data_IF_349433293442
#
_entry.id   IF_349433293442
#
_cell.length_a   1.000
_cell.length_b   1.000
_cell.length_c   1.000
_cell.angle_alpha   90.00
_cell.angle_beta   90.00
_cell.angle_gamma   90.00
#
_symmetry.space_group_name_H-M   'P 1'
#
loop_
_entity.id
_entity.type
_entity.pdbx_description
1 polymer ?
#
# COMPACT_ATOMS: atom_id res chain seq x y z
N UNK A 1 -25.74 -34.91 14.00
CA UNK A 1 -24.20 -33.93 13.60
C UNK A 1 -24.71 -32.82 12.86
N UNK A 2 -26.17 -32.40 12.41
CA UNK A 2 -26.55 -32.20 11.51
C UNK A 2 -27.35 -30.10 11.55
N UNK A 3 -26.85 -29.96 12.81
CA UNK A 3 -27.74 -28.52 13.19
C UNK A 3 -26.91 -27.46 12.93
N UNK A 4 -25.54 -27.34 12.47
CA UNK A 4 -24.37 -26.16 12.10
C UNK A 4 -24.17 -25.35 10.75
N UNK A 5 -25.10 -26.28 9.74
CA UNK A 5 -24.91 -25.24 8.76
C UNK A 5 -26.21 -24.43 8.54
N UNK A 6 -26.19 -23.08 8.85
CA UNK A 6 -27.24 -22.15 8.30
C UNK A 6 -27.21 -22.18 6.75
N UNK A 7 -28.48 -21.78 6.59
CA UNK A 7 -28.29 -22.13 5.06
C UNK A 7 -27.50 -20.94 4.67
N UNK A 8 -26.81 -20.91 3.90
CA UNK A 8 -26.11 -19.79 2.96
C UNK A 8 -27.16 -18.89 2.92
N UNK A 9 -27.41 -17.40 3.70
CA UNK A 9 -28.50 -16.40 3.20
C UNK A 9 -28.02 -16.40 1.32
N UNK A 10 -28.71 -16.06 0.85
CA UNK A 10 -28.75 -15.89 -0.90
C UNK A 10 -28.75 -14.60 -0.96
N UNK A 11 -27.60 -13.82 -0.81
CA UNK A 11 -27.63 -12.82 -1.56
C UNK A 11 -27.81 -12.61 -2.79
N UNK A 12 -28.37 -11.81 -3.42
CA UNK A 12 -28.40 -11.61 -5.23
C UNK A 12 -26.88 -11.48 -5.58
N UNK A 13 -26.30 -12.24 -6.48
CA UNK A 13 -25.12 -11.82 -6.94
C UNK A 13 -25.35 -10.66 -7.36
N UNK A 14 -24.59 -9.34 -7.20
CA UNK A 14 -24.65 -8.47 -8.03
C UNK A 14 -23.48 -7.74 -9.03
N UNK A 15 -23.79 -8.26 -9.89
CA UNK A 15 -22.70 -8.26 -11.41
C UNK A 15 -22.03 -6.81 -11.17
N UNK A 16 -21.28 -6.60 -11.46
CA UNK A 16 -20.15 -5.50 -10.87
C UNK A 16 -19.45 -5.02 -12.43
N UNK A 17 -20.10 -3.85 -12.73
CA UNK A 17 -19.24 -3.45 -14.35
C UNK A 17 -18.79 -1.68 -14.12
N UNK A 18 -18.03 -1.54 -15.23
CA UNK A 18 -17.67 -0.21 -14.98
C UNK A 18 -18.76 1.57 -15.32
N UNK A 19 -19.73 0.45 -15.24
CA UNK A 19 -21.10 1.61 -15.02
C UNK A 19 -21.77 1.48 -13.83
N UNK A 20 -20.93 0.45 -12.99
CA UNK A 20 -21.71 0.77 -12.14
C UNK A 20 -21.04 1.92 -10.66
N UNK A 21 -21.92 2.69 -9.79
CA UNK A 21 -21.42 3.75 -9.21
C UNK A 21 -20.95 3.32 -8.06
N UNK A 22 -19.69 3.49 -7.65
CA UNK A 22 -19.75 3.38 -5.83
C UNK A 22 -20.42 3.74 -5.03
N UNK A 23 -21.04 4.90 -5.02
CA UNK A 23 -21.92 5.77 -4.25
C UNK A 23 -23.34 4.99 -4.00
N UNK A 24 -23.59 3.99 -4.97
CA UNK A 24 -24.68 2.79 -4.55
C UNK A 24 -24.05 2.10 -3.52
N UNK A 25 -23.18 1.44 -3.74
CA UNK A 25 -22.92 0.47 -2.86
C UNK A 25 -22.26 0.98 -1.26
N UNK A 26 -21.45 2.37 -1.43
CA UNK A 26 -21.56 3.16 -0.14
C UNK A 26 -22.65 3.47 1.21
N UNK A 27 -23.53 3.72 0.09
CA UNK A 27 -25.19 3.81 0.45
C UNK A 27 -25.68 2.59 1.39
N UNK A 28 -25.16 1.67 0.52
CA UNK A 28 -25.70 0.35 0.73
C UNK A 28 -24.76 -0.19 2.31
N UNK A 29 -23.68 0.29 2.29
CA UNK A 29 -22.52 -0.38 3.19
C UNK A 29 -22.87 0.82 4.90
N UNK A 30 -23.56 2.09 4.55
CA UNK A 30 -23.73 3.15 5.31
C UNK A 30 -25.27 2.51 6.05
N UNK A 31 -26.04 2.14 5.63
CA UNK A 31 -27.20 1.58 5.70
C UNK A 31 -27.01 0.21 6.82
N UNK A 32 -25.73 -0.71 6.20
CA UNK A 32 -25.56 -1.96 6.82
C UNK A 32 -24.44 -1.42 8.40
N UNK A 33 -23.96 -0.74 8.31
CA UNK A 33 -23.42 -0.05 9.11
C UNK A 33 -24.29 0.93 10.25
N UNK A 34 -25.14 1.63 9.80
CA UNK A 34 -25.86 1.87 11.16
C UNK A 34 -26.35 0.50 11.87
N UNK A 35 -27.50 -0.22 11.05
CA UNK A 35 -27.96 -0.99 11.47
C UNK A 35 -26.87 -2.05 12.82
N UNK A 36 -25.83 -2.29 12.16
CA UNK A 36 -24.88 -2.69 13.24
C UNK A 36 -24.27 -2.17 14.22
N UNK A 37 -25.01 -0.77 14.54
CA UNK A 37 -24.62 0.31 15.39
C UNK A 37 -22.65 0.52 15.15
N UNK A 38 -22.31 0.45 14.48
CA UNK A 38 -20.88 0.68 14.12
C UNK A 38 -20.24 2.28 14.74
N UNK A 39 -21.52 3.11 14.75
CA UNK A 39 -20.92 4.44 15.32
C UNK A 39 -21.09 4.47 16.84
N UNK A 40 -20.64 3.48 17.19
CA UNK A 40 -20.23 3.50 18.62
C UNK A 40 -18.94 2.55 18.92
N UNK A 41 -18.03 2.57 17.95
CA UNK A 41 -17.14 1.94 17.59
C UNK A 41 -16.07 3.04 17.23
N UNK A 42 -14.96 2.99 17.36
CA UNK A 42 -13.46 3.46 16.97
C UNK A 42 -13.06 2.43 15.60
N UNK A 43 -13.18 2.69 14.70
CA UNK A 43 -13.06 1.77 13.28
C UNK A 43 -11.98 2.42 12.60
N UNK A 44 -10.77 2.36 12.39
CA UNK A 44 -9.54 2.69 12.06
C UNK A 44 -9.17 1.48 10.39
N UNK A 45 -9.27 2.10 9.38
CA UNK A 45 -9.02 1.24 7.77
C UNK A 45 -7.67 1.64 8.20
N UNK A 46 -6.84 0.53 8.25
CA UNK A 46 -4.99 0.56 8.49
C UNK A 46 -4.74 0.03 6.96
N UNK A 47 -5.39 0.00 5.80
CA UNK A 47 -4.63 -0.37 4.48
C UNK A 47 -5.90 0.28 3.69
N UNK A 48 -6.15 1.33 2.92
CA UNK A 48 -6.80 2.34 2.64
C UNK A 48 -5.73 2.66 1.42
N UNK A 49 -6.01 2.15 0.30
CA UNK A 49 -5.44 2.00 -1.19
C UNK A 49 -6.08 4.01 -1.38
N UNK A 50 -5.83 4.32 -2.53
CA UNK A 50 -5.74 5.79 -3.76
C UNK A 50 -5.11 4.93 -4.90
N UNK A 51 -5.63 5.42 -5.94
CA UNK A 51 -5.02 5.40 -7.33
C UNK A 51 -4.51 6.91 -7.62
N UNK A 52 -3.24 6.90 -7.12
CA UNK A 52 -2.52 7.82 -7.35
C UNK A 52 -1.96 8.45 -8.60
N UNK A 53 -2.42 7.61 -9.58
CA UNK A 53 -1.88 7.84 -11.04
C UNK A 53 -2.50 8.08 -11.70
N UNK A 54 -3.93 8.50 -11.39
CA UNK A 54 -5.19 10.04 -11.85
C UNK A 54 -4.69 11.03 -11.76
N UNK A 55 -3.61 11.00 -10.22
CA UNK A 55 -2.93 12.71 -9.85
C UNK A 55 -1.88 12.88 -10.47
N UNK A 56 -1.51 12.16 -11.37
CA UNK A 56 0.19 12.04 -11.98
C UNK A 56 0.82 13.03 -12.02
N UNK A 57 0.31 14.01 -12.95
CA UNK A 57 0.83 15.38 -13.17
C UNK A 57 1.12 16.43 -12.33
N UNK A 58 0.20 16.28 -11.13
CA UNK A 58 0.58 17.04 -9.52
C UNK A 58 1.15 16.39 -8.79
N UNK A 59 1.57 14.88 -8.90
CA UNK A 59 2.77 13.94 -8.15
C UNK A 59 4.09 14.78 -8.70
N UNK A 60 4.02 14.46 -9.90
CA UNK A 60 5.34 15.31 -10.60
C UNK A 60 6.00 16.48 -10.55
N UNK A 61 4.83 17.21 -10.90
CA UNK A 61 5.07 18.63 -10.32
C UNK A 61 5.75 18.96 -8.76
N UNK A 62 5.96 17.93 -8.35
CA UNK A 62 7.42 18.46 -6.93
C UNK A 62 8.47 17.85 -7.19
N UNK A 63 8.73 17.25 -8.60
CA UNK A 63 9.64 16.59 -8.88
C UNK A 63 10.76 17.60 -9.08
N UNK A 64 11.52 18.45 -8.21
CA UNK A 64 12.72 19.28 -8.22
C UNK A 64 13.94 18.95 -9.72
N UNK A 65 13.60 18.13 -10.21
CA UNK A 65 15.31 18.36 -11.01
C UNK A 65 14.06 17.97 -12.26
N UNK A 66 14.31 18.88 -13.39
CA UNK A 66 13.75 19.05 -14.48
C UNK A 66 13.72 17.80 -15.70
N UNK A 67 15.14 16.81 -15.44
CA UNK A 67 15.44 15.62 -16.62
C UNK A 67 14.48 14.45 -15.79
N UNK A 68 14.91 14.23 -13.96
CA UNK A 68 14.03 13.30 -13.66
C UNK A 68 12.40 13.49 -14.00
N UNK A 69 11.97 14.91 -13.47
CA UNK A 69 10.83 14.81 -13.74
C UNK A 69 10.33 15.05 -15.41
N UNK A 70 11.06 15.63 -16.53
CA UNK A 70 10.36 15.30 -17.60
C UNK A 70 10.35 13.10 -17.81
N UNK A 71 11.17 12.53 -17.56
CA UNK A 71 11.42 11.37 -17.19
C UNK A 71 10.23 10.46 -16.69
N UNK A 72 9.67 11.10 -15.45
CA UNK A 72 8.68 10.50 -14.58
C UNK A 72 7.02 11.12 -15.58
N UNK A 73 7.40 12.13 -16.09
CA UNK A 73 5.87 12.23 -16.80
C UNK A 73 5.82 11.70 -18.33
N UNK A 74 6.94 10.87 -18.49
CA UNK A 74 6.68 10.12 -19.61
C UNK A 74 6.58 8.75 -19.64
N UNK A 75 6.17 8.43 -18.10
CA UNK A 75 5.80 6.99 -17.88
C UNK A 75 4.11 7.36 -17.58
N UNK A 76 3.50 8.73 -17.61
CA UNK A 76 2.05 8.58 -17.33
C UNK A 76 1.81 8.04 -18.46
N UNK A 77 0.45 6.55 -17.57
CA UNK A 77 -0.39 6.11 -18.34
C UNK A 77 -1.50 6.56 -19.12
N UNK A 78 -2.10 6.72 -20.49
CA UNK A 78 -3.45 6.92 -20.29
C UNK A 78 -4.47 5.92 -19.02
N UNK A 79 -3.87 4.88 -18.58
CA UNK A 79 -4.76 3.91 -17.97
C UNK A 79 -5.16 4.20 -16.52
N UNK A 80 -5.69 4.29 -15.95
CA UNK A 80 -5.83 4.87 -14.65
C UNK A 80 -5.47 3.44 -13.95
N UNK A 81 -5.34 3.28 -13.29
CA UNK A 81 -4.39 2.10 -12.15
C UNK A 81 -3.48 1.06 -12.79
N UNK A 82 -2.64 2.18 -13.38
CA UNK A 82 -1.57 1.36 -14.31
C UNK A 82 -0.21 2.01 -13.92
N UNK A 83 0.46 1.27 -13.81
CA UNK A 83 2.15 1.46 -13.22
C UNK A 83 2.20 2.93 -13.49
N UNK A 84 2.83 3.68 -13.72
CA UNK A 84 3.16 5.31 -14.33
C UNK A 84 4.55 4.61 -14.85
N UNK A 85 5.37 3.83 -14.23
CA UNK A 85 6.82 3.25 -14.57
C UNK A 85 7.01 2.26 -14.99
N UNK A 86 6.11 1.81 -15.91
CA UNK A 86 6.05 0.42 -16.75
C UNK A 86 6.56 -0.80 -15.91
N UNK A 87 6.90 -1.19 -14.70
CA UNK A 87 7.36 -2.39 -14.33
C UNK A 87 6.42 -3.74 -14.16
N UNK A 88 4.96 -3.03 -15.09
CA UNK A 88 4.57 -4.30 -15.55
C UNK A 88 4.97 -4.92 -16.42
N UNK A 89 5.96 -4.09 -17.33
CA UNK A 89 5.77 -4.02 -18.73
C UNK A 89 6.33 -5.83 -19.11
N UNK A 90 6.92 -6.29 -18.30
CA UNK A 90 6.97 -8.32 -18.08
C UNK A 90 5.99 -9.07 -18.06
N UNK A 91 4.58 -8.43 -17.57
CA UNK A 91 3.27 -9.14 -17.47
C UNK A 91 2.80 -10.03 -18.29
N UNK A 92 3.19 -9.35 -19.58
CA UNK A 92 2.06 -10.42 -21.01
C UNK A 92 3.44 -11.41 -21.76
N UNK A 93 4.39 -11.28 -20.58
CA UNK A 93 5.68 -12.19 -21.47
C UNK A 93 5.81 -13.61 -20.59
N UNK A 94 5.45 -13.46 -19.34
CA UNK A 94 5.72 -15.02 -18.15
C UNK A 94 4.88 -14.90 -18.10
N UNK A 95 3.49 -15.25 -18.29
CA UNK A 95 2.57 -16.15 -17.98
C UNK A 95 1.71 -16.51 -18.75
N UNK A 96 0.55 -17.57 -19.36
CA UNK A 96 0.24 -17.73 -20.47
C UNK A 96 -1.10 -17.73 -20.04
N UNK A 97 -1.58 -17.31 -19.12
CA UNK A 97 -2.72 -17.03 -18.96
C UNK A 97 -2.97 -16.21 -17.90
N UNK A 98 -4.12 -15.29 -18.24
CA UNK A 98 -4.46 -13.96 -16.94
C UNK A 98 -5.58 -14.72 -16.69
N UNK A 99 -5.91 -15.16 -16.08
CA UNK A 99 -7.20 -15.74 -15.41
C UNK A 99 -6.75 -15.55 -14.08
N UNK A 100 -8.10 -15.60 -13.35
CA UNK A 100 -8.14 -15.12 -11.95
C UNK A 100 -8.04 -13.58 -11.93
N UNK A 101 -7.77 -12.67 -12.88
CA UNK A 101 -7.49 -11.19 -13.11
C UNK A 101 -8.93 -10.41 -12.56
N UNK A 102 -8.88 -9.80 -11.02
CA UNK A 102 -10.17 -9.23 -11.27
C UNK A 102 -10.14 -7.60 -11.37
N UNK A 103 -11.35 -7.13 -11.86
CA UNK A 103 -11.29 -5.87 -12.15
C UNK A 103 -11.06 -4.69 -10.76
N UNK A 104 -9.93 -4.36 -10.98
CA UNK A 104 -10.02 -3.13 -9.54
C UNK A 104 -10.91 -2.21 -9.98
N UNK A 105 -11.06 -1.69 -7.99
CA UNK A 105 -11.89 -0.24 -8.27
C UNK A 105 -11.59 0.85 -9.53
N UNK A 106 -10.75 0.74 -9.90
CA UNK A 106 -9.91 1.67 -11.22
C UNK A 106 -10.76 1.65 -12.36
N UNK A 107 -11.95 0.28 -12.29
CA UNK A 107 -12.96 0.10 -13.24
C UNK A 107 -14.37 0.55 -13.05
N UNK A 108 -14.45 1.10 -11.87
CA UNK A 108 -15.42 1.31 -11.38
C UNK A 108 -15.94 2.98 -11.44
N UNK A 109 -17.10 3.19 -11.80
CA UNK A 109 -17.13 4.79 -11.96
C UNK A 109 -17.02 5.44 -11.05
N UNK A 110 -16.42 6.22 -11.07
CA UNK A 110 -16.11 7.31 -9.43
C UNK A 110 -16.38 8.66 -9.83
N UNK A 111 -17.42 9.14 -9.84
CA UNK A 111 -17.89 10.36 -10.11
C UNK A 111 -17.63 11.21 -8.85
N UNK A 112 -16.68 12.32 -9.41
CA UNK A 112 -16.88 13.41 -8.53
C UNK A 112 -17.56 15.25 -9.30
N UNK A 113 -18.16 15.59 -8.41
CA UNK A 113 -18.78 16.84 -8.90
C UNK A 113 -18.15 17.93 -8.26
N UNK A 114 -17.86 17.45 -7.33
CA UNK A 114 -17.19 18.72 -6.48
C UNK A 114 -15.37 19.51 -7.27
N UNK A 115 -15.96 21.08 -7.14
CA UNK A 115 -14.70 21.51 -7.96
C UNK A 115 -13.11 22.27 -7.02
N UNK A 116 -13.99 22.50 -6.46
CA UNK A 116 -13.43 23.00 -5.17
C UNK A 116 -12.21 22.45 -4.22
N UNK A 117 -12.45 21.33 -4.03
CA UNK A 117 -11.98 19.89 -3.12
C UNK A 117 -11.46 19.07 -3.95
N UNK A 118 -10.35 19.06 -3.21
CA UNK A 118 -9.23 17.52 -4.27
C UNK A 118 -10.48 16.31 -4.47
N UNK A 119 -10.23 15.51 -5.50
CA UNK A 119 -10.58 14.37 -6.22
C UNK A 119 -10.68 12.96 -4.40
N UNK A 120 -9.29 13.31 -4.78
CA UNK A 120 -9.07 12.02 -3.59
C UNK A 120 -9.57 12.42 -2.07
N UNK A 121 -9.75 13.50 -1.69
CA UNK A 121 -10.32 13.92 -0.53
C UNK A 121 -11.79 13.77 -0.42
N UNK A 122 -12.67 14.25 -1.82
CA UNK A 122 -13.94 13.84 -2.11
C UNK A 122 -14.13 11.80 -1.81
N UNK A 123 -13.53 11.33 -2.41
CA UNK A 123 -13.47 10.19 -2.10
C UNK A 123 -13.42 9.40 -1.26
N UNK A 124 -12.23 9.71 -0.68
CA UNK A 124 -11.76 8.77 0.58
C UNK A 124 -13.25 9.39 1.84
N UNK A 125 -13.40 10.54 1.91
CA UNK A 125 -14.62 11.10 2.53
C UNK A 125 -15.89 10.37 2.38
N UNK A 126 -15.72 9.73 0.99
CA UNK A 126 -17.34 9.44 0.86
C UNK A 126 -16.87 7.52 1.33
N UNK A 127 -15.56 7.32 1.27
CA UNK A 127 -15.60 5.93 1.47
C UNK A 127 -15.74 5.69 3.11
N UNK A 128 -15.06 6.57 3.90
CA UNK A 128 -15.20 7.08 5.55
C UNK A 128 -16.35 6.71 5.87
N UNK A 129 -17.11 7.86 5.44
CA UNK A 129 -18.80 7.78 6.07
C UNK A 129 -19.93 6.58 5.39
N UNK A 130 -19.49 5.97 4.09
CA UNK A 130 -20.07 4.74 3.50
C UNK A 130 -20.15 3.53 4.43
N UNK A 131 -18.61 3.63 5.12
CA UNK A 131 -18.19 2.37 5.49
C UNK A 131 -18.12 2.38 7.44
N UNK A 132 -18.74 3.64 7.77
CA UNK A 132 -18.40 4.28 9.44
C UNK A 132 -16.98 3.94 9.74
N UNK A 133 -16.04 4.28 8.70
CA UNK A 133 -13.80 4.73 8.91
C UNK A 133 -13.94 5.84 9.62
N UNK A 134 -13.07 5.99 10.90
CA UNK A 134 -12.94 6.95 11.46
C UNK A 134 -12.01 7.77 11.01
N UNK A 135 -10.93 6.56 11.00
CA UNK A 135 -9.31 6.65 10.26
C UNK A 135 -8.91 5.85 9.41
N UNK A 136 -8.40 6.83 7.70
CA UNK A 136 -8.36 5.81 7.07
C UNK A 136 -6.43 6.16 6.86
N UNK A 137 -5.65 4.93 6.88
CA UNK A 137 -4.46 4.73 6.73
C UNK A 137 -4.22 4.70 4.82
N UNK A 138 -3.82 6.44 4.53
CA UNK A 138 -3.87 5.66 2.95
C UNK A 138 -2.43 5.51 2.26
N UNK A 139 -2.28 4.53 1.51
CA UNK A 139 -1.35 3.88 0.91
C UNK A 139 -1.47 4.07 -0.91
N UNK A 140 -0.39 4.32 -1.38
CA UNK A 140 -0.46 4.29 -3.06
C UNK A 140 -0.99 2.69 -3.71
N UNK A 141 -1.61 3.18 -4.76
CA UNK A 141 -1.52 1.65 -5.68
C UNK A 141 -0.36 1.36 -5.91
N UNK A 142 -0.33 2.30 -7.60
CA UNK A 142 0.88 1.63 -8.12
C UNK A 142 2.05 2.27 -8.11
N UNK A 143 2.67 3.04 -6.90
CA UNK A 143 3.80 3.25 -6.23
C UNK A 143 4.15 2.01 -4.85
N UNK A 144 3.49 1.41 -5.06
CA UNK A 144 3.51 0.10 -4.04
C UNK A 144 4.73 -0.77 -4.63
N UNK A 145 5.08 -0.81 -5.73
CA UNK A 145 6.23 -1.25 -7.19
C UNK A 145 7.37 -0.18 -7.06
N UNK A 146 7.30 1.13 -6.34
CA UNK A 146 7.98 1.82 -6.55
C UNK A 146 9.88 1.24 -6.00
N UNK A 147 9.61 0.23 -5.26
CA UNK A 147 10.90 0.00 -4.67
C UNK A 147 11.78 -1.28 -5.55
N UNK A 148 11.07 -1.35 -6.61
CA UNK A 148 11.41 -2.41 -7.73
C UNK A 148 11.63 -1.29 -9.01
N UNK A 149 11.95 -0.16 -8.52
CA UNK A 149 12.25 0.70 -9.99
C UNK A 149 13.74 0.19 -10.38
N UNK A 150 14.76 -0.09 -11.76
CA UNK A 150 15.60 -0.17 -11.12
C UNK A 150 16.45 1.01 -11.50
N UNK A 151 16.28 2.47 -11.60
CA UNK A 151 16.94 3.56 -11.35
C UNK A 151 16.17 4.25 -9.55
N UNK A 152 17.65 3.84 -8.72
CA UNK A 152 17.29 4.01 -7.27
C UNK A 152 16.89 5.42 -7.38
N UNK A 153 17.17 6.52 -8.12
CA UNK A 153 17.31 7.91 -8.20
C UNK A 153 15.85 8.27 -8.59
N UNK A 154 14.99 7.52 -9.46
CA UNK A 154 13.96 7.72 -9.89
C UNK A 154 12.96 7.26 -8.60
N UNK A 155 13.19 6.21 -7.44
CA UNK A 155 12.50 6.18 -6.70
C UNK A 155 12.83 7.31 -5.38
N UNK A 156 13.88 8.26 -5.10
CA UNK A 156 13.87 8.69 -4.16
C UNK A 156 12.59 10.25 -4.83
N UNK A 157 13.28 10.52 -5.69
CA UNK A 157 12.09 11.84 -6.12
C UNK A 157 10.72 11.77 -6.37
N UNK A 158 10.13 10.17 -6.92
CA UNK A 158 8.89 9.65 -6.62
C UNK A 158 8.55 10.32 -5.69
N UNK A 159 9.25 9.13 -4.50
CA UNK A 159 9.23 8.87 -2.98
C UNK A 159 8.81 10.30 -2.46
N UNK A 160 9.28 11.02 -2.80
CA UNK A 160 9.68 12.60 -2.37
C UNK A 160 8.52 13.33 -2.36
N UNK A 161 8.53 13.36 -3.96
CA UNK A 161 7.16 14.39 -4.89
C UNK A 161 5.67 13.52 -4.36
N UNK A 162 5.55 12.29 -4.41
CA UNK A 162 4.27 11.52 -3.77
C UNK A 162 4.23 12.17 -2.05
N UNK A 163 4.82 12.11 -1.27
CA UNK A 163 4.74 12.20 0.11
C UNK A 163 4.37 13.61 0.27
N UNK A 164 5.11 14.50 -0.43
CA UNK A 164 4.63 15.94 -0.36
C UNK A 164 3.62 16.66 -0.98
N UNK A 165 2.96 15.92 -1.98
CA UNK A 165 1.58 16.23 -2.72
C UNK A 165 0.77 15.83 -2.04
N UNK A 166 0.81 14.54 -1.19
CA UNK A 166 -0.15 13.89 -0.36
C UNK A 166 -0.38 14.34 0.76
N UNK A 167 0.90 14.61 1.95
CA UNK A 167 0.40 15.48 2.82
C UNK A 167 0.06 17.54 2.61
N UNK A 168 0.32 18.19 1.79
CA UNK A 168 0.20 19.42 1.00
C UNK A 168 -1.49 19.22 0.17
N UNK A 169 -1.71 17.97 -0.37
CA UNK A 169 -2.75 18.85 -1.42
C UNK A 169 -4.08 17.50 -0.47
N UNK A 170 -4.09 16.23 -0.13
CA UNK A 170 -5.03 15.68 0.44
C UNK A 170 -4.91 15.52 1.43
N UNK A 171 -4.06 15.23 2.37
CA UNK A 171 -4.15 14.88 3.86
C UNK A 171 -5.16 15.87 4.98
N UNK A 172 -5.11 17.30 4.72
CA UNK A 172 -5.18 18.50 5.12
C UNK A 172 -6.77 18.29 4.67
N UNK A 173 -7.26 18.23 3.64
CA UNK A 173 -8.69 17.63 3.29
C UNK A 173 -9.66 17.29 4.87
N UNK A 174 -8.79 15.86 5.58
CA UNK A 174 -9.65 15.68 6.76
C UNK A 174 -8.92 14.99 7.60
N UNK A 175 -9.11 15.46 8.81
CA UNK A 175 -8.25 14.82 9.87
C UNK A 175 -8.53 13.40 10.03
N UNK A 176 -9.50 12.49 9.73
CA UNK A 176 -9.27 11.12 9.36
C UNK A 176 -8.22 10.37 8.34
N UNK A 177 -7.59 11.48 7.46
CA UNK A 177 -6.74 11.10 6.66
C UNK A 177 -5.87 10.87 7.32
N UNK A 178 -5.22 9.80 7.19
CA UNK A 178 -3.34 9.76 7.20
C UNK A 178 -2.92 9.01 6.64
N UNK A 179 -1.70 9.08 6.72
CA UNK A 179 -0.74 7.95 5.89
C UNK A 179 0.49 7.51 7.10
N UNK A 180 1.04 6.86 6.09
CA UNK A 180 2.72 6.00 5.94
C UNK A 180 3.60 7.00 5.03
N UNK A 181 4.55 7.53 5.43
CA UNK A 181 5.50 8.31 4.56
C UNK A 181 6.20 7.22 3.98
N UNK A 182 5.98 6.60 2.31
CA UNK A 182 6.71 6.05 1.62
C UNK A 182 8.16 6.74 1.66
N UNK A 183 9.01 5.52 2.03
CA UNK A 183 10.88 5.61 1.75
C UNK A 183 11.05 5.07 0.55
N UNK A 184 12.18 5.36 0.02
CA UNK A 184 13.20 5.39 -1.00
C UNK A 184 14.42 4.25 -0.18
N UNK A 185 13.80 2.99 -0.07
CA UNK A 185 14.38 2.11 1.02
C UNK A 185 15.46 1.23 0.33
N UNK A 186 15.57 1.65 -1.06
CA UNK A 186 16.86 1.11 -1.93
C UNK A 186 18.14 2.33 -1.63
N UNK A 187 17.72 3.42 -0.80
CA UNK A 187 18.54 4.45 -0.69
C UNK A 187 18.76 4.52 0.94
N UNK A 188 19.39 4.08 1.18
CA UNK A 188 19.21 4.20 2.93
C UNK A 188 19.08 5.69 3.31
N UNK A 189 20.74 6.69 3.21
CA UNK A 189 20.32 7.81 3.27
C UNK A 189 19.55 8.87 2.93
N UNK A 190 18.61 8.33 1.95
CA UNK A 190 17.69 9.58 1.58
C UNK A 190 16.62 9.12 2.30
N UNK A 191 16.14 8.20 2.25
CA UNK A 191 15.55 7.39 3.42
C UNK A 191 15.40 8.17 4.21
N UNK A 192 16.31 8.06 5.07
CA UNK A 192 16.39 8.79 6.42
C UNK A 192 16.35 10.21 6.10
N UNK A 193 16.60 10.83 5.79
CA UNK A 193 16.37 12.26 5.26
C UNK A 193 14.84 12.48 5.37
N UNK A 194 14.01 11.47 4.51
CA UNK A 194 12.26 11.50 4.43
C UNK A 194 12.04 11.32 5.85
N UNK A 195 12.27 10.40 6.75
CA UNK A 195 12.60 10.53 8.11
C UNK A 195 12.47 11.63 8.88
N UNK A 196 13.87 12.60 8.59
CA UNK A 196 13.55 13.82 9.25
C UNK A 196 12.66 15.21 8.53
N UNK A 197 12.46 14.47 7.44
CA UNK A 197 11.43 15.88 6.74
C UNK A 197 10.32 15.61 7.43
N UNK A 198 9.52 14.39 7.09
CA UNK A 198 8.11 14.25 7.40
C UNK A 198 7.71 13.62 9.01
N UNK A 199 8.62 13.36 9.87
CA UNK A 199 8.05 12.82 10.97
C UNK A 199 7.17 13.53 11.75
N UNK A 200 7.33 15.27 11.59
CA UNK A 200 6.34 15.97 12.50
C UNK A 200 5.69 16.62 11.54
N UNK A 201 5.39 16.17 10.22
CA UNK A 201 4.48 16.69 9.80
C UNK A 201 2.89 16.07 9.87
N UNK A 202 1.84 17.26 10.15
CA UNK A 202 0.86 16.46 10.61
C UNK A 202 0.24 15.34 10.07
N UNK A 203 -1.20 14.20 10.11
CA UNK A 203 -1.32 13.40 9.41
C UNK A 203 -0.21 11.99 8.99
N UNK A 204 0.99 12.74 9.12
CA UNK A 204 1.54 11.30 8.93
C UNK A 204 2.03 10.69 10.35
N UNK A 205 1.60 9.30 10.26
CA UNK A 205 1.60 8.20 11.31
C UNK A 205 3.02 7.27 11.57
N UNK A 206 3.48 7.09 10.72
CA UNK A 206 4.38 6.52 10.14
C UNK A 206 5.44 6.04 9.44
N UNK A 207 5.87 5.52 8.68
CA UNK A 207 6.70 5.04 7.39
C UNK A 207 6.52 3.95 6.97
N UNK A 208 6.53 3.82 5.42
CA UNK A 208 6.32 2.76 4.60
C UNK A 208 7.28 2.30 3.40
N UNK A 209 8.05 1.08 3.84
CA UNK A 209 8.37 0.45 3.12
C UNK A 209 7.95 -0.46 1.93
N UNK A 210 8.05 -0.20 0.42
CA UNK A 210 7.16 -0.98 -0.75
C UNK A 210 8.16 -2.03 -1.02
N UNK A 211 7.55 -2.43 -1.79
CA UNK A 211 8.63 -3.41 -2.39
C UNK A 211 9.84 -3.39 -2.65
N UNK A 212 10.47 -4.39 -2.05
CA UNK A 212 12.57 -3.84 -2.20
C UNK A 212 12.92 -5.14 -3.26
N UNK A 213 13.90 -4.32 -3.65
CA UNK A 213 14.66 -4.98 -4.56
C UNK A 213 16.08 -5.38 -4.60
N UNK A 214 16.96 -4.81 -3.77
CA UNK A 214 18.32 -4.79 -3.85
C UNK A 214 18.76 -5.40 -2.33
N UNK A 215 18.35 -5.12 -1.28
CA UNK A 215 18.62 -4.82 0.02
C UNK A 215 17.99 -6.07 0.98
N UNK A 216 18.31 -6.66 1.36
CA UNK A 216 17.85 -7.26 2.41
C UNK A 216 17.50 -6.62 3.82
N UNK A 217 16.15 -6.31 4.22
CA UNK A 217 15.77 -5.52 5.57
C UNK A 217 17.03 -5.63 6.63
N UNK A 218 17.65 -6.62 7.00
CA UNK A 218 18.66 -6.67 8.34
C UNK A 218 19.88 -6.12 7.53
N UNK A 219 20.06 -5.47 6.38
CA UNK A 219 21.42 -4.92 6.36
C UNK A 219 22.03 -3.69 6.92
N UNK A 220 23.26 -3.56 7.62
CA UNK A 220 23.70 -2.64 8.42
C UNK A 220 23.87 -0.82 7.60
N UNK A 221 23.57 -1.05 6.73
CA UNK A 221 22.82 0.06 6.01
C UNK A 221 22.05 1.23 6.68
N UNK A 222 20.64 0.09 6.82
CA UNK A 222 19.03 0.47 7.51
C UNK A 222 19.71 0.89 8.62
N UNK A 223 20.62 0.67 9.65
CA UNK A 223 20.53 0.96 11.07
C UNK A 223 20.45 2.55 11.83
N UNK A 224 20.83 3.27 11.11
CA UNK A 224 20.12 4.52 11.18
C UNK A 224 19.22 4.90 10.83
N UNK A 225 18.81 4.43 9.77
CA UNK A 225 16.96 4.83 9.50
C UNK A 225 16.29 4.19 10.55
N UNK A 226 16.40 2.94 11.02
CA UNK A 226 15.94 2.35 12.30
C UNK A 226 15.99 3.24 13.23
N UNK A 227 17.23 3.65 13.59
CA UNK A 227 17.16 4.39 14.91
C UNK A 227 16.28 5.90 15.13
N UNK A 228 16.30 6.47 13.85
CA UNK A 228 15.68 7.34 13.51
C UNK A 228 14.07 7.42 13.15
N UNK A 229 13.81 6.50 12.84
CA UNK A 229 12.02 5.85 13.11
C UNK A 229 11.88 5.70 14.94
N UNK A 230 12.63 4.72 14.67
CA UNK A 230 12.57 4.45 16.71
C UNK A 230 12.60 5.36 17.58
N UNK A 231 13.15 6.50 17.19
CA UNK A 231 13.31 7.94 18.18
C UNK A 231 12.23 8.92 17.47
N UNK A 232 11.45 8.63 16.33
CA UNK A 232 10.46 9.12 16.30
C UNK A 232 9.53 8.98 16.80
N UNK A 233 9.20 7.49 18.05
CA UNK A 233 7.73 6.87 17.91
C UNK A 233 6.90 6.20 16.72
N UNK A 234 7.46 6.56 15.75
CA UNK A 234 6.23 6.13 14.92
C UNK A 234 6.70 4.49 14.37
N UNK A 235 5.51 4.01 13.95
CA UNK A 235 6.36 2.82 13.19
C UNK A 235 6.78 2.68 12.04
N UNK A 236 7.48 1.47 11.55
CA UNK A 236 7.73 1.27 10.14
C UNK A 236 6.47 -0.07 9.30
N UNK A 237 5.87 0.43 8.19
CA UNK A 237 5.27 -0.40 7.85
C UNK A 237 6.22 -1.20 6.66
N UNK A 238 5.79 -2.74 6.23
CA UNK A 238 6.01 -3.05 4.97
C UNK A 238 4.99 -3.66 4.16
N UNK A 239 4.82 -2.60 3.63
CA UNK A 239 3.68 -3.41 2.43
C UNK A 239 4.30 -3.73 0.80
N UNK A 240 4.61 -4.79 0.96
CA UNK A 240 5.10 -5.27 -0.32
C UNK A 240 4.01 -5.45 -1.34
N UNK A 241 4.12 -5.31 -2.84
CA UNK A 241 3.46 -5.42 -4.43
C UNK A 241 3.58 -6.69 -4.70
N UNK A 242 3.11 -7.62 -5.61
CA UNK A 242 3.31 -8.62 -6.07
C UNK A 242 4.44 -8.36 -7.23
N UNK A 243 5.17 -9.08 -7.38
CA UNK A 243 6.38 -9.15 -8.62
C UNK A 243 6.82 -10.45 -9.53
N UNK A 244 6.76 -10.79 -10.88
CA UNK A 244 7.62 -11.46 -11.55
C UNK A 244 9.25 -11.34 -11.23
N UNK A 245 9.48 -10.43 -10.98
CA UNK A 245 11.21 -10.73 -10.83
C UNK A 245 11.66 -11.06 -9.66
N UNK A 246 10.67 -11.64 -8.74
CA UNK A 246 11.25 -12.46 -7.15
C UNK A 246 11.05 -13.99 -8.25
N UNK A 247 12.63 -14.68 -7.80
CA UNK A 247 12.90 -15.66 -8.35
C UNK A 247 11.83 -16.88 -8.06
N UNK A 248 11.18 -16.67 -6.73
CA UNK A 248 10.84 -18.29 -6.14
C UNK A 248 9.39 -18.21 -6.91
N UNK A 249 9.03 -16.43 -7.32
CA UNK A 249 7.51 -16.65 -8.28
C UNK A 249 7.55 -16.41 -9.81
N UNK A 250 8.81 -16.53 -10.07
CA UNK A 250 9.37 -16.73 -11.83
C UNK A 250 8.39 -17.87 -12.76
N UNK A 251 8.08 -18.84 -11.62
CA UNK A 251 7.53 -19.80 -11.69
C UNK A 251 5.78 -19.95 -12.30
N UNK A 252 4.99 -19.14 -11.49
CA UNK A 252 3.71 -18.68 -11.53
C UNK A 252 3.96 -18.29 -13.21
N UNK A 253 2.65 -19.13 -13.33
CA UNK A 253 2.36 -18.69 -15.48
C UNK A 253 0.91 -18.05 -15.39
N UNK A 254 0.15 -18.23 -13.94
CA UNK A 254 -1.22 -16.98 -14.18
C UNK A 254 -0.97 -16.17 -12.98
N UNK A 255 -1.69 -14.77 -13.72
CA UNK A 255 -2.03 -13.58 -12.76
C UNK A 255 -2.42 -14.09 -11.39
N UNK A 256 -3.04 -15.15 -10.97
CA UNK A 256 -3.79 -15.02 -9.89
C UNK A 256 -3.01 -15.73 -8.86
N UNK A 257 -2.15 -17.28 -9.47
CA UNK A 257 -1.37 -17.49 -8.59
C UNK A 257 0.27 -16.56 -8.08
N UNK A 258 0.94 -15.70 -8.67
CA UNK A 258 1.49 -14.70 -8.78
C UNK A 258 0.77 -13.45 -7.91
N UNK A 259 -0.06 -13.43 -8.19
CA UNK A 259 -0.73 -11.98 -6.69
C UNK A 259 -0.75 -12.77 -5.50
N UNK A 260 -1.63 -13.78 -5.67
CA UNK A 260 -2.15 -14.41 -4.16
C UNK A 260 -0.60 -14.85 -3.13
N UNK A 261 0.23 -15.17 -4.18
CA UNK A 261 1.74 -15.66 -2.68
C UNK A 261 2.29 -14.20 -3.15
N UNK A 262 2.61 -13.39 -4.18
CA UNK A 262 3.24 -12.40 -4.02
C UNK A 262 3.41 -11.49 -2.72
N UNK A 263 2.44 -11.32 -2.67
CA UNK A 263 2.25 -10.46 -1.10
C UNK A 263 2.78 -10.68 0.31
N UNK A 264 2.32 -12.08 0.08
CA UNK A 264 2.29 -12.51 1.80
C UNK A 264 3.66 -13.75 1.84
N UNK A 265 5.05 -14.04 0.63
CA UNK A 265 5.76 -14.01 0.72
C UNK A 265 6.80 -13.47 0.53
N UNK A 266 6.82 -12.15 -0.32
CA UNK A 266 7.65 -11.07 0.19
C UNK A 266 7.87 -10.34 1.79
N UNK A 267 6.99 -10.44 2.16
CA UNK A 267 7.04 -10.13 3.99
C UNK A 267 6.95 -11.54 4.37
N UNK A 268 6.78 -12.67 4.21
CA UNK A 268 7.22 -13.80 4.95
C UNK A 268 8.67 -13.84 4.93
N UNK A 269 9.64 -13.23 3.66
CA UNK A 269 11.13 -13.43 3.84
C UNK A 269 11.58 -11.78 4.55
N UNK A 270 11.20 -11.24 4.97
CA UNK A 270 11.48 -9.65 5.53
C UNK A 270 11.25 -10.17 6.75
N UNK A 271 10.14 -10.70 7.15
CA UNK A 271 9.81 -10.49 8.35
C UNK A 271 11.04 -11.29 9.44
N UNK A 272 10.69 -13.06 8.58
CA UNK A 272 11.74 -13.79 8.75
C UNK A 272 13.62 -13.14 9.20
N UNK A 273 14.16 -12.84 8.21
CA UNK A 273 15.10 -11.63 8.12
C UNK A 273 15.28 -10.66 9.67
N UNK A 274 13.58 -9.94 9.42
CA UNK A 274 13.94 -8.54 10.70
C UNK A 274 14.08 -9.54 12.24
N UNK A 275 13.49 -10.79 12.08
CA UNK A 275 13.40 -11.47 13.96
C UNK A 275 14.71 -12.27 13.71
N UNK A 276 15.05 -13.37 12.76
CA UNK A 276 16.12 -14.12 12.85
C UNK A 276 17.70 -13.12 13.19
N UNK A 277 17.62 -11.63 12.94
CA UNK A 277 18.69 -11.03 12.51
C UNK A 277 18.67 -10.08 13.95
N UNK A 278 17.81 -10.67 14.77
CA UNK A 278 17.76 -9.40 15.79
C UNK A 278 17.48 -7.89 16.19
N UNK A 279 16.59 -7.82 14.69
CA UNK A 279 16.48 -5.89 14.40
C UNK A 279 15.35 -5.90 15.57
N UNK A 280 14.66 -6.43 16.16
CA UNK A 280 13.31 -6.42 17.60
C UNK A 280 14.60 -6.02 18.90
N UNK A 281 15.62 -6.66 19.09
CA UNK A 281 16.17 -6.50 20.38
C UNK A 281 17.03 -5.14 19.95
N UNK A 282 17.77 -5.32 18.55
CA UNK A 282 18.64 -3.78 18.49
C UNK A 282 17.63 -2.30 18.27
N UNK A 283 15.98 -2.40 18.14
CA UNK A 283 15.11 -1.52 18.35
C UNK A 283 14.08 -1.82 18.88
N UNK A 284 14.20 -1.93 20.60
CA UNK A 284 12.87 -2.42 21.14
C UNK A 284 11.67 -2.16 21.23
N UNK A 285 11.84 -0.37 20.64
CA UNK A 285 10.59 0.74 20.96
C UNK A 285 9.95 0.51 19.23
N UNK A 286 11.14 -0.03 18.21
CA UNK A 286 10.54 0.29 16.65
C UNK A 286 9.47 -0.61 16.82
N UNK A 287 8.29 -0.21 16.22
CA UNK A 287 7.03 -1.13 15.84
C UNK A 287 7.46 -0.90 14.48
N UNK A 288 6.90 -2.31 13.97
CA UNK A 288 7.09 -3.15 12.59
C UNK A 288 5.55 -3.56 12.66
N UNK A 289 5.30 -3.44 10.95
CA UNK A 289 3.46 -3.59 10.69
C UNK A 289 4.16 -4.13 9.31
N UNK A 290 3.18 -5.53 8.78
CA UNK A 290 3.27 -6.41 8.15
C UNK A 290 2.47 -6.60 7.04
N UNK A 291 2.24 -5.54 6.14
CA UNK A 291 0.24 -5.02 5.63
C UNK A 291 0.30 -6.15 4.12
N UNK A 292 -0.78 -6.45 4.49
CA UNK A 292 -1.35 -7.65 3.16
C UNK A 292 -0.86 -9.07 3.57
N UNK A 293 -0.20 -9.35 4.16
CA UNK A 293 0.27 -10.70 4.48
C UNK A 293 -0.35 -11.95 5.31
N UNK A 294 -0.97 -11.80 6.01
CA UNK A 294 -2.07 -12.96 6.76
C UNK A 294 -0.91 -13.35 7.85
N UNK A 295 -1.33 -14.07 8.21
CA UNK A 295 -0.86 -14.77 9.85
C UNK A 295 -0.75 -15.97 10.12
N UNK A 296 -1.26 -16.69 9.23
CA UNK A 296 -1.27 -18.30 9.51
C UNK A 296 0.51 -18.84 9.18
N UNK A 297 1.29 -18.01 8.68
CA UNK A 297 2.36 -18.73 8.20
C UNK A 297 3.40 -18.09 9.53
N UNK A 298 2.96 -17.17 10.40
CA UNK A 298 4.12 -17.05 11.20
C UNK A 298 4.08 -18.41 12.70
N UNK A 299 3.21 -18.61 12.80
CA UNK A 299 2.99 -19.98 13.64
C UNK A 299 4.02 -21.07 13.22
N UNK A 300 3.96 -20.93 12.04
CA UNK A 300 6.00 -21.71 11.50
C UNK A 300 6.79 -21.57 12.11
N UNK A 301 6.98 -20.30 11.64
CA UNK A 301 8.03 -18.97 12.22
C UNK A 301 8.57 -19.62 14.27
N UNK A 302 7.53 -19.89 14.87
CA UNK A 302 7.47 -19.81 16.27
C UNK A 302 7.67 -21.75 16.26
N UNK A 303 7.31 -22.57 16.09
CA UNK A 303 7.21 -23.74 15.61
C UNK A 303 8.43 -24.15 15.43
N UNK A 304 9.28 -23.25 14.68
CA UNK A 304 10.57 -24.17 13.87
C UNK A 304 11.80 -23.65 14.74
N UNK A 305 11.52 -22.00 15.56
CA UNK A 305 12.65 -22.11 16.80
C UNK A 305 12.29 -22.92 17.92
N UNK A 306 11.17 -23.34 18.30
CA UNK A 306 10.60 -24.49 19.62
C UNK A 306 11.66 -25.78 19.32
N UNK A 307 11.65 -26.23 17.82
CA UNK A 307 12.50 -27.70 16.99
C UNK A 307 13.71 -27.40 17.40
N UNK A 308 14.43 -26.34 17.71
CA UNK A 308 15.85 -25.60 17.55
C UNK A 308 16.30 -26.12 19.56
N UNK A 309 15.42 -26.25 20.26
CA UNK A 309 15.98 -26.22 21.95
C UNK A 309 15.65 -27.82 22.68
#
# INVERSE_FOLDING_TARGET
>A
MDALIKPAIEHPVQELDTRTDTRDYLAHARNDAEKKGFADWLIVDIDAHHVESVSWAEITSYIEDPVVRHQAEMYQSERVGAPPYGLNGDLGLRYQDVGGRIPHQSSQREVVEEKDVHRDVVLTRRAMHGLAVDYMVIFPTPMLFLGMHPQTEMEVFLSRAYNRWLTERVLPGDPGMVTLVVLPFNTPDEALKMVEEFADVPNVIGFCVTSTRYKPVHSNEYMKLYRAIEESGKPIAFHAGYHWQDPSLATCNTFLGMHSLGFAWCNIVHMTNWILNGIPERFPKLKSMWVESGLSWVCLLYTSDAADE
#
